data_IF_932084988520
#
_entry.id   IF_932084988520
#
_cell.length_a   1.000
_cell.length_b   1.000
_cell.length_c   1.000
_cell.angle_alpha   90.00
_cell.angle_beta   90.00
_cell.angle_gamma   90.00
#
_symmetry.space_group_name_H-M   'P 1'
#
loop_
_entity.id
_entity.type
_entity.pdbx_description
1 polymer ?
#
# COMPACT_ATOMS: atom_id res chain seq x y z
N UNK A 1 11.56 -22.93 -4.33
CA UNK A 1 10.35 -23.78 -3.73
C UNK A 1 11.60 -23.39 -2.14
N UNK A 2 12.64 -23.34 -1.94
CA UNK A 2 12.52 -23.73 -0.57
C UNK A 2 12.56 -22.76 0.34
N UNK A 3 12.33 -21.51 -0.02
CA UNK A 3 11.02 -19.83 0.79
C UNK A 3 9.90 -20.06 1.27
N UNK A 4 9.62 -20.99 0.32
CA UNK A 4 8.18 -21.47 0.61
C UNK A 4 8.23 -22.63 1.84
N UNK A 5 8.77 -23.48 1.36
CA UNK A 5 8.85 -24.99 2.18
C UNK A 5 9.51 -24.53 3.50
N UNK A 6 10.42 -23.75 4.07
CA UNK A 6 11.21 -23.48 5.30
C UNK A 6 10.51 -22.50 5.56
N UNK A 7 9.52 -21.57 5.08
CA UNK A 7 8.85 -20.15 5.77
C UNK A 7 9.79 -19.70 6.74
N UNK A 8 11.34 -19.22 6.05
CA UNK A 8 12.14 -18.89 6.79
C UNK A 8 12.70 -17.59 5.61
N UNK A 9 13.07 -16.65 6.10
CA UNK A 9 13.75 -15.32 5.54
C UNK A 9 15.52 -15.14 6.47
N UNK A 10 15.83 -16.29 6.88
CA UNK A 10 17.19 -16.38 7.31
C UNK A 10 18.06 -17.03 6.06
N UNK A 11 19.05 -16.38 5.30
CA UNK A 11 19.84 -17.37 4.10
C UNK A 11 20.26 -18.64 4.66
N UNK A 12 20.60 -18.69 6.01
CA UNK A 12 20.93 -20.29 6.42
C UNK A 12 19.90 -21.32 6.34
N UNK A 13 18.63 -20.98 6.47
CA UNK A 13 17.75 -21.79 6.62
C UNK A 13 17.12 -22.07 5.10
N UNK A 14 16.93 -21.17 4.25
CA UNK A 14 16.65 -21.02 2.98
C UNK A 14 17.76 -22.20 2.13
N UNK A 15 19.27 -22.68 2.73
CA UNK A 15 19.85 -23.19 2.36
C UNK A 15 19.78 -24.90 1.83
N UNK A 16 18.85 -24.88 3.57
CA UNK A 16 18.20 -26.50 3.59
C UNK A 16 17.36 -26.80 2.54
N UNK A 17 16.34 -25.82 1.87
CA UNK A 17 15.87 -26.56 1.11
C UNK A 17 16.34 -26.65 -0.45
N UNK A 18 17.89 -26.26 -0.44
CA UNK A 18 18.75 -26.27 -1.95
C UNK A 18 19.17 -27.27 -1.62
N UNK A 19 18.55 -28.94 -2.76
CA UNK A 19 18.89 -30.09 -3.36
C UNK A 19 20.10 -29.67 -3.52
N UNK A 20 21.07 -30.43 -3.59
CA UNK A 20 22.74 -31.04 -3.85
C UNK A 20 23.60 -31.42 -2.73
N UNK A 21 24.49 -31.87 -3.75
CA UNK A 21 25.80 -32.04 -2.95
C UNK A 21 27.06 -31.18 -1.90
N UNK A 22 26.39 -30.15 -2.19
CA UNK A 22 27.35 -28.81 -2.36
C UNK A 22 27.36 -28.60 -1.13
N UNK A 23 28.38 -28.04 0.35
CA UNK A 23 27.99 -28.18 1.49
C UNK A 23 27.13 -26.59 1.66
N UNK A 24 26.64 -27.01 3.33
CA UNK A 24 25.11 -25.75 3.33
C UNK A 24 26.01 -24.46 3.40
N UNK A 25 27.09 -24.55 3.63
CA UNK A 25 28.02 -22.90 4.15
C UNK A 25 28.16 -22.48 2.35
N UNK A 26 28.47 -23.25 1.26
CA UNK A 26 28.42 -22.96 0.37
C UNK A 26 26.77 -22.74 -0.67
N UNK A 27 26.22 -23.58 -0.43
CA UNK A 27 24.60 -23.02 -0.40
C UNK A 27 24.10 -21.64 -0.18
N UNK A 28 24.44 -21.25 1.35
CA UNK A 28 24.19 -20.37 2.08
C UNK A 28 24.60 -19.05 1.11
N UNK A 29 25.68 -19.26 0.90
CA UNK A 29 26.77 -18.16 0.02
C UNK A 29 26.39 -17.73 -0.99
N UNK A 30 25.41 -18.72 -2.33
CA UNK A 30 25.02 -18.68 -3.44
C UNK A 30 23.91 -18.17 -2.96
N UNK A 31 22.92 -17.76 -1.88
CA UNK A 31 22.17 -17.01 -1.60
C UNK A 31 21.90 -15.48 -1.36
N UNK A 32 23.69 -15.29 -0.42
CA UNK A 32 24.01 -14.30 -0.33
C UNK A 32 24.40 -13.58 -1.90
N UNK A 33 24.86 -14.45 -2.96
CA UNK A 33 25.20 -13.60 -3.80
C UNK A 33 24.19 -13.38 -4.66
N UNK A 34 22.99 -14.27 -4.84
CA UNK A 34 21.64 -13.65 -5.60
C UNK A 34 21.30 -12.86 -5.00
N UNK A 35 20.90 -12.16 -3.74
CA UNK A 35 20.53 -11.18 -3.09
C UNK A 35 21.65 -9.85 -3.66
N UNK A 36 22.91 -10.03 -3.39
CA UNK A 36 23.70 -9.36 -3.65
C UNK A 36 24.21 -8.29 -4.84
N UNK A 37 24.09 -9.58 -6.33
CA UNK A 37 24.77 -9.25 -7.62
C UNK A 37 23.23 -9.40 -8.13
N UNK A 38 22.13 -9.56 -7.74
CA UNK A 38 20.70 -9.27 -8.78
C UNK A 38 20.12 -8.20 -9.04
N UNK A 39 19.95 -7.84 -9.75
CA UNK A 39 19.55 -6.37 -9.62
C UNK A 39 17.75 -6.65 -10.26
N UNK A 40 16.88 -6.34 -9.31
CA UNK A 40 15.42 -6.78 -9.46
C UNK A 40 14.64 -5.80 -10.71
N UNK A 41 13.99 -6.08 -11.43
CA UNK A 41 13.04 -5.30 -11.92
C UNK A 41 11.75 -5.36 -11.35
N UNK A 42 11.48 -4.83 -10.54
CA UNK A 42 10.43 -4.59 -9.15
C UNK A 42 9.09 -4.27 -10.22
N UNK A 43 8.70 -4.00 -11.56
CA UNK A 43 7.86 -4.15 -11.98
C UNK A 43 7.21 -5.65 -12.38
N UNK A 44 8.43 -6.27 -12.56
CA UNK A 44 8.41 -7.94 -13.60
C UNK A 44 8.06 -8.38 -12.37
N UNK A 45 8.71 -8.28 -10.71
CA UNK A 45 7.85 -8.89 -9.92
C UNK A 45 6.47 -8.19 -9.46
N UNK A 46 6.27 -7.23 -9.64
CA UNK A 46 4.84 -6.95 -9.61
C UNK A 46 4.12 -7.72 -10.28
N UNK A 47 4.44 -7.77 -11.88
CA UNK A 47 3.54 -9.28 -12.32
C UNK A 47 3.66 -10.08 -12.29
N UNK A 48 4.53 -10.62 -11.78
CA UNK A 48 4.63 -12.25 -10.73
C UNK A 48 3.76 -12.21 -10.03
N UNK A 49 3.87 -11.38 -8.92
CA UNK A 49 3.04 -11.15 -8.05
C UNK A 49 1.49 -11.50 -8.06
N UNK A 50 0.80 -10.50 -9.05
CA UNK A 50 -0.45 -10.62 -9.72
C UNK A 50 -0.57 -11.70 -10.37
N UNK A 51 0.20 -12.21 -11.02
CA UNK A 51 0.11 -13.56 -11.60
C UNK A 51 -0.11 -14.50 -10.78
N UNK A 52 0.27 -14.70 -10.03
CA UNK A 52 -0.15 -15.48 -8.31
C UNK A 52 -1.34 -15.08 -8.06
N UNK A 53 -1.90 -14.43 -7.59
CA UNK A 53 -2.48 -13.92 -6.97
C UNK A 53 -4.07 -13.22 -8.02
N UNK A 54 -3.68 -14.06 -9.56
CA UNK A 54 -4.89 -13.58 -10.39
C UNK A 54 -6.44 -13.27 -10.25
N UNK A 55 -6.34 -11.88 -10.47
CA UNK A 55 -7.94 -11.87 -9.94
C UNK A 55 -8.44 -10.64 -11.07
N UNK A 56 -9.72 -10.24 -11.65
CA UNK A 56 -10.20 -9.70 -12.07
C UNK A 56 -9.82 -8.40 -11.89
N UNK A 57 -10.15 -7.86 -10.64
CA UNK A 57 -9.88 -6.42 -10.07
C UNK A 57 -9.15 -7.06 -8.43
N UNK A 58 -8.42 -6.03 -8.39
CA UNK A 58 -7.46 -6.01 -6.79
C UNK A 58 -8.31 -4.65 -6.23
N UNK A 59 -8.17 -5.08 -4.50
CA UNK A 59 -8.63 -4.59 -3.57
C UNK A 59 -6.73 -3.80 -3.01
N UNK A 60 -6.94 -2.87 -3.36
CA UNK A 60 -5.38 -2.03 -3.23
C UNK A 60 -5.80 -1.39 -1.76
N UNK A 61 -4.31 -1.59 -0.64
CA UNK A 61 -3.74 -1.22 0.46
C UNK A 61 -2.74 0.00 0.66
N UNK A 62 -2.69 1.02 1.42
CA UNK A 62 -1.50 1.79 1.12
C UNK A 62 -1.70 1.65 2.75
N UNK A 63 -0.36 0.76 3.57
CA UNK A 63 -0.14 0.81 4.47
C UNK A 63 1.68 1.66 4.77
N UNK A 64 1.57 1.67 6.05
CA UNK A 64 3.38 2.57 6.58
C UNK A 64 3.77 1.31 7.72
N UNK A 65 4.54 1.06 7.71
CA UNK A 65 5.25 0.14 8.95
C UNK A 65 6.67 1.16 9.16
N UNK A 66 7.05 1.11 10.48
CA UNK A 66 7.87 1.66 11.42
C UNK A 66 8.39 0.51 12.11
N UNK A 67 9.64 0.36 11.70
CA UNK A 67 10.70 -1.14 12.71
C UNK A 67 11.69 -0.09 13.42
N UNK A 68 11.94 -0.56 14.48
CA UNK A 68 13.14 -0.44 15.00
C UNK A 68 14.47 -1.44 14.84
N UNK A 69 15.42 -0.53 13.95
CA UNK A 69 16.55 -1.77 14.03
C UNK A 69 17.83 -1.08 15.05
N UNK A 70 17.81 -1.66 15.91
CA UNK A 70 18.90 -0.88 17.25
C UNK A 70 18.32 0.03 17.46
N UNK A 71 19.24 1.06 16.90
CA UNK A 71 19.26 2.68 16.79
C UNK A 71 17.86 3.10 15.44
N UNK A 72 18.20 2.93 14.68
CA UNK A 72 18.07 3.46 13.60
C UNK A 72 16.46 3.21 13.48
N UNK A 73 15.68 3.94 13.15
CA UNK A 73 14.33 3.88 12.17
C UNK A 73 14.43 3.11 10.71
N UNK A 74 13.17 2.05 10.60
CA UNK A 74 13.39 1.46 9.30
C UNK A 74 11.48 1.82 8.80
N UNK A 75 11.30 3.07 8.66
CA UNK A 75 9.75 3.60 8.17
C UNK A 75 9.81 3.14 6.09
N UNK A 76 8.66 2.00 6.62
CA UNK A 76 8.48 1.63 4.78
C UNK A 76 6.86 1.84 4.41
N UNK A 77 6.90 2.53 3.41
CA UNK A 77 5.75 2.99 2.78
C UNK A 77 5.31 1.60 1.97
N UNK A 78 3.85 0.96 2.03
CA UNK A 78 4.10 -0.20 1.07
C UNK A 78 2.22 0.08 0.00
N UNK A 79 2.76 -0.30 -1.00
CA UNK A 79 1.28 -0.18 -1.76
C UNK A 79 0.82 -1.63 -1.74
N UNK A 80 0.02 -2.64 -1.15
CA UNK A 80 -0.08 -3.56 -1.26
C UNK A 80 -1.48 -4.09 -1.84
N UNK A 81 -1.59 -6.06 -2.16
CA UNK A 81 -3.11 -6.06 -2.39
C UNK A 81 -3.38 -6.93 -1.76
N UNK A 82 -5.26 -6.88 -1.48
CA UNK A 82 -5.97 -7.82 -0.26
C UNK A 82 -5.61 -9.36 -1.39
N UNK A 83 -5.61 -10.47 -0.71
CA UNK A 83 -6.06 -11.51 -1.40
C UNK A 83 -6.62 -12.17 -0.31
N UNK A 84 -8.44 -12.97 -0.04
CA UNK A 84 -8.48 -13.20 1.02
C UNK A 84 -8.40 -12.65 2.18
N UNK A 85 -7.37 -13.30 3.06
CA UNK A 85 -7.25 -13.14 4.79
C UNK A 85 -5.80 -12.12 4.60
N UNK A 86 -4.83 -12.27 3.50
CA UNK A 86 -3.80 -11.90 3.56
C UNK A 86 -3.37 -10.39 2.65
N UNK A 87 -2.59 -9.33 2.80
CA UNK A 87 -1.84 -8.43 1.99
C UNK A 87 -0.39 -8.74 1.74
N UNK A 88 -0.27 -8.85 0.63
CA UNK A 88 0.67 -9.07 -0.27
C UNK A 88 1.48 -7.29 -1.17
N UNK A 89 2.56 -7.05 -0.24
CA UNK A 89 3.25 -5.74 -0.88
C UNK A 89 3.81 -5.85 -2.41
N UNK A 90 3.69 -4.82 -3.11
CA UNK A 90 3.56 -5.14 -4.67
C UNK A 90 4.30 -3.89 -5.04
N UNK A 91 4.38 -2.82 -4.06
CA UNK A 91 5.50 -1.66 -4.38
C UNK A 91 5.95 -1.05 -3.08
N UNK A 92 6.64 -0.84 -2.83
CA UNK A 92 7.55 -0.26 -1.48
C UNK A 92 8.14 1.07 -1.84
N UNK A 93 8.43 1.99 -0.93
CA UNK A 93 9.53 3.18 -0.92
C UNK A 93 9.66 3.21 0.75
N UNK A 94 11.34 3.21 1.10
CA UNK A 94 12.14 3.61 2.30
C UNK A 94 11.45 4.80 2.66
N UNK A 95 11.51 5.21 3.54
CA UNK A 95 10.97 6.73 3.82
C UNK A 95 11.81 7.21 4.98
N UNK A 96 12.25 8.35 5.18
CA UNK A 96 13.77 9.10 5.66
C UNK A 96 13.67 9.28 7.17
N UNK A 97 12.15 9.47 7.36
CA UNK A 97 11.60 10.01 8.42
C UNK A 97 9.97 9.46 8.58
N UNK A 98 9.33 9.54 10.37
CA UNK A 98 8.69 8.81 10.60
C UNK A 98 7.04 9.94 10.47
N UNK A 99 7.93 11.25 9.91
CA UNK A 99 6.72 11.96 9.39
C UNK A 99 5.59 11.46 8.29
N UNK A 100 4.83 12.94 7.86
CA UNK A 100 3.35 12.70 7.10
C UNK A 100 4.17 12.24 6.18
N UNK A 101 3.80 11.18 4.74
CA UNK A 101 3.95 10.39 3.82
C UNK A 101 3.88 11.96 2.88
N UNK A 102 4.30 12.13 1.62
CA UNK A 102 3.93 13.19 0.38
C UNK A 102 3.09 12.75 0.17
N UNK A 103 1.92 13.57 -0.41
CA UNK A 103 0.88 13.33 -1.35
C UNK A 103 1.94 12.25 -3.08
N UNK A 104 2.65 13.01 -3.29
CA UNK A 104 3.15 12.94 -4.54
C UNK A 104 4.09 11.48 -4.78
N UNK A 105 4.54 10.93 -3.65
CA UNK A 105 4.87 9.75 -3.44
C UNK A 105 3.88 8.56 -3.51
N UNK A 106 2.85 8.59 -2.74
CA UNK A 106 1.68 7.87 -3.23
C UNK A 106 0.93 7.74 -4.60
N UNK A 107 1.13 8.95 -5.05
CA UNK A 107 0.65 9.51 -6.34
C UNK A 107 1.52 8.46 -7.18
N UNK A 108 2.89 8.55 -7.29
CA UNK A 108 3.72 8.25 -7.89
C UNK A 108 4.04 6.44 -7.78
N UNK A 109 3.37 6.14 -6.53
CA UNK A 109 3.14 4.53 -6.54
C UNK A 109 1.83 4.04 -7.01
N UNK A 110 0.89 4.67 -6.91
CA UNK A 110 -0.29 4.46 -7.79
C UNK A 110 -0.08 4.37 -8.81
N UNK A 111 0.31 5.95 -9.74
CA UNK A 111 0.74 5.94 -11.35
C UNK A 111 1.45 4.71 -11.23
N UNK A 112 2.84 4.08 -10.83
CA UNK A 112 2.90 2.90 -11.40
C UNK A 112 2.05 1.54 -11.20
N UNK A 113 1.46 1.53 -10.09
CA UNK A 113 0.78 0.04 -10.90
C UNK A 113 -0.43 0.61 -11.79
N UNK A 114 -0.85 1.87 -11.99
CA UNK A 114 -1.91 2.24 -12.83
C UNK A 114 -1.73 2.08 -14.34
N UNK A 115 -0.16 2.70 -14.35
CA UNK A 115 0.77 2.30 -15.81
C UNK A 115 0.84 0.76 -15.85
N UNK A 116 1.18 -0.05 -15.17
CA UNK A 116 1.62 -1.66 -15.71
C UNK A 116 -0.07 -2.16 -15.40
N UNK A 117 -0.97 -2.15 -14.59
CA UNK A 117 -2.01 -2.80 -14.44
C UNK A 117 -3.24 -2.69 -15.28
N UNK A 118 -2.89 -0.83 -15.30
CA UNK A 118 -4.61 -0.35 -15.62
C UNK A 118 -5.53 0.39 -14.66
N UNK A 119 -6.15 1.18 -14.02
CA UNK A 119 -7.10 1.73 -13.72
C UNK A 119 -7.90 0.86 -13.46
N UNK A 120 -8.43 -0.03 -14.29
CA UNK A 120 -10.07 -0.44 -14.53
C UNK A 120 -9.63 -1.97 -13.49
N UNK A 121 -8.13 -2.32 -13.12
CA UNK A 121 -7.76 -3.28 -12.26
C UNK A 121 -7.81 -2.99 -11.14
N UNK A 122 -8.35 -1.60 -10.50
CA UNK A 122 -8.52 -1.38 -9.34
C UNK A 122 -10.15 -1.53 -8.61
N UNK A 123 -10.47 -2.61 -7.98
CA UNK A 123 -11.71 -2.76 -6.94
C UNK A 123 -11.79 -1.28 -6.30
N UNK A 124 -10.77 -0.82 -5.15
CA UNK A 124 -11.03 0.17 -4.29
C UNK A 124 -9.90 0.71 -3.87
N UNK A 125 -9.34 0.95 -3.05
CA UNK A 125 -7.92 1.75 -2.09
C UNK A 125 -8.60 1.91 -1.07
N UNK A 126 -7.83 1.22 0.04
CA UNK A 126 -7.78 1.41 1.55
C UNK A 126 -7.05 2.17 2.25
N UNK A 127 -6.63 2.93 2.98
CA UNK A 127 -5.29 3.63 3.45
C UNK A 127 -5.85 4.09 4.95
N UNK A 128 -5.24 4.14 6.01
CA UNK A 128 -5.60 4.60 7.35
C UNK A 128 -5.56 6.09 7.21
N UNK A 129 -6.42 6.93 7.82
CA UNK A 129 -6.41 8.12 8.53
C UNK A 129 -5.21 9.23 8.43
N UNK A 130 -4.16 8.88 8.58
CA UNK A 130 -2.99 9.39 7.70
C UNK A 130 -2.53 9.71 6.69
N UNK A 131 -3.39 9.31 6.09
CA UNK A 131 -2.91 9.82 4.28
C UNK A 131 -4.63 10.04 3.93
N UNK A 132 -4.74 10.90 4.69
CA UNK A 132 -5.61 12.33 4.20
C UNK A 132 -5.76 13.44 3.69
N UNK A 133 -4.47 13.38 2.68
CA UNK A 133 -3.82 14.62 2.31
C UNK A 133 -4.88 15.18 0.83
N UNK A 134 -4.63 16.49 0.99
CA UNK A 134 -5.84 16.81 -0.12
C UNK A 134 -5.41 16.64 -1.29
N UNK A 135 -4.52 16.77 -2.11
CA UNK A 135 -4.04 16.78 -3.39
C UNK A 135 -4.07 15.34 -3.79
N UNK A 136 -3.70 14.16 -2.94
CA UNK A 136 -4.31 12.78 -2.97
C UNK A 136 -5.61 12.29 -2.90
N UNK A 137 -6.44 12.68 -2.43
CA UNK A 137 -7.91 12.80 -2.74
C UNK A 137 -7.81 13.09 -3.75
N UNK A 138 -7.69 14.57 -4.37
CA UNK A 138 -8.05 15.15 -5.04
C UNK A 138 -7.44 14.03 -6.59
N UNK A 139 -6.46 14.13 -6.54
CA UNK A 139 -5.96 12.59 -7.60
C UNK A 139 -6.58 11.68 -8.01
N UNK A 140 -7.18 10.75 -6.56
CA UNK A 140 -8.04 9.76 -6.39
C UNK A 140 -9.23 9.83 -7.37
N UNK A 141 -9.85 10.97 -7.15
CA UNK A 141 -11.39 11.36 -7.38
C UNK A 141 -11.05 11.69 -8.87
N UNK A 142 -10.01 12.11 -9.37
CA UNK A 142 -9.62 12.55 -10.75
C UNK A 142 -9.28 11.08 -11.61
N UNK A 143 -8.85 10.22 -10.73
CA UNK A 143 -8.33 8.84 -12.04
C UNK A 143 -9.73 8.10 -11.74
N UNK A 144 -10.68 8.72 -10.75
CA UNK A 144 -12.26 7.83 -10.67
C UNK A 144 -12.25 6.52 -10.12
N UNK A 145 -10.65 6.51 -9.24
CA UNK A 145 -10.30 5.20 -8.14
C UNK A 145 -11.50 5.49 -6.80
N UNK A 146 -12.07 4.25 -6.31
CA UNK A 146 -13.25 4.35 -5.16
C UNK A 146 -12.18 4.08 -3.94
N UNK A 147 -12.37 5.12 -2.80
CA UNK A 147 -11.33 4.38 -1.91
C UNK A 147 -12.37 4.69 -0.78
N UNK A 148 -11.81 3.53 0.29
CA UNK A 148 -11.80 4.00 1.82
C UNK A 148 -11.61 4.60 2.67
N UNK A 149 -11.10 5.88 3.62
CA UNK A 149 -9.85 6.09 3.97
C UNK A 149 -10.72 6.91 5.30
N UNK A 150 -10.70 6.14 6.74
CA UNK A 150 -11.23 6.39 7.39
C UNK A 150 -11.23 8.16 7.66
N UNK A 151 -11.92 8.96 8.40
CA UNK A 151 -12.25 10.26 8.78
C UNK A 151 -12.09 10.64 10.11
N UNK A 152 -11.06 11.35 10.40
CA UNK A 152 -11.35 12.31 12.25
C UNK A 152 -12.83 13.03 12.42
N UNK A 153 -13.80 12.21 13.13
CA UNK A 153 -14.60 12.41 14.12
C UNK A 153 -14.74 14.32 13.79
N UNK A 154 -14.14 15.00 14.32
CA UNK A 154 -13.56 16.46 14.66
C UNK A 154 -13.65 16.96 13.33
N UNK A 155 -12.98 16.10 12.09
CA UNK A 155 -12.85 17.00 10.67
C UNK A 155 -14.18 17.57 10.32
N UNK A 156 -13.95 19.01 9.57
CA UNK A 156 -15.09 19.68 9.30
C UNK A 156 -15.21 19.47 7.81
N UNK A 157 -16.73 18.86 7.71
CA UNK A 157 -17.22 18.85 6.31
C UNK A 157 -17.43 19.69 5.84
N UNK A 158 -18.11 20.32 4.93
CA UNK A 158 -19.04 21.37 3.86
C UNK A 158 -19.38 20.37 2.99
N UNK A 159 -21.03 20.84 3.37
CA UNK A 159 -22.23 19.79 2.64
C UNK A 159 -22.38 20.88 1.95
N UNK A 160 -21.95 20.38 0.44
CA UNK A 160 -22.27 21.47 -1.15
C UNK A 160 -23.39 21.74 -1.30
N UNK A 161 -24.81 21.22 -0.62
CA UNK A 161 -25.73 21.77 -0.83
C UNK A 161 -26.90 22.36 0.63
N UNK A 162 -25.75 22.48 1.85
CA UNK A 162 -25.92 23.27 3.01
C UNK A 162 -24.85 24.30 2.81
N UNK A 163 -24.70 25.84 2.74
CA UNK A 163 -23.85 26.49 3.00
C UNK A 163 -23.33 26.25 4.61
N UNK A 164 -23.23 25.20 5.54
CA UNK A 164 -23.07 24.99 6.31
C UNK A 164 -21.80 24.25 6.65
N UNK A 165 -20.64 24.40 7.44
CA UNK A 165 -19.84 23.49 7.50
C UNK A 165 -20.23 22.48 9.23
N UNK A 166 -20.08 21.55 9.26
CA UNK A 166 -20.55 20.67 10.38
C UNK A 166 -19.20 19.71 10.56
N UNK A 167 -19.03 19.43 11.62
CA UNK A 167 -18.31 18.22 12.16
C UNK A 167 -18.52 16.51 11.42
N UNK A 168 -17.65 16.13 11.39
CA UNK A 168 -17.72 14.75 10.88
C UNK A 168 -18.80 13.80 11.28
N UNK A 169 -18.41 13.97 12.75
CA UNK A 169 -19.08 12.89 13.78
C UNK A 169 -20.66 13.60 13.55
N UNK A 170 -20.84 14.41 13.25
CA UNK A 170 -22.13 15.29 13.73
C UNK A 170 -23.30 14.97 12.54
N UNK A 171 -22.48 14.71 11.21
CA UNK A 171 -23.16 14.25 10.14
C UNK A 171 -23.79 13.03 9.48
N UNK A 172 -23.46 12.20 10.55
CA UNK A 172 -22.63 10.48 9.57
C UNK A 172 -24.23 9.96 11.14
N UNK A 173 -24.96 10.92 11.93
CA UNK A 173 -26.28 10.21 13.06
C UNK A 173 -27.09 9.37 12.07
N UNK A 174 -27.31 9.92 10.24
CA UNK A 174 -28.28 9.67 9.68
C UNK A 174 -27.75 8.30 8.84
N UNK A 175 -26.42 8.04 8.89
CA UNK A 175 -26.13 7.31 7.71
C UNK A 175 -25.86 5.77 7.68
N UNK A 176 -27.10 4.68 7.77
CA UNK A 176 -27.11 3.45 7.94
C UNK A 176 -25.70 3.17 7.29
N UNK A 177 -25.63 1.86 8.20
CA UNK A 177 -24.06 1.22 7.94
C UNK A 177 -23.65 0.75 6.50
N UNK A 178 -24.18 0.80 5.86
CA UNK A 178 -24.45 0.08 4.20
C UNK A 178 -24.34 1.39 3.09
N UNK A 179 -24.16 2.36 3.24
CA UNK A 179 -24.50 3.40 2.11
C UNK A 179 -22.90 4.09 2.49
N UNK A 180 -22.36 4.32 0.44
CA UNK A 180 -21.13 4.89 0.21
C UNK A 180 -21.92 6.43 0.25
N UNK A 181 -20.79 6.96 1.06
CA UNK A 181 -21.12 8.45 0.79
C UNK A 181 -20.31 8.54 -0.32
N UNK A 182 -20.35 9.04 -1.23
CA UNK A 182 -19.27 9.84 -2.13
C UNK A 182 -19.00 11.12 -1.74
N UNK A 183 -18.17 11.12 -0.34
CA UNK A 183 -17.58 12.44 0.02
C UNK A 183 -17.07 13.46 -1.07
N UNK A 184 -17.21 13.93 -2.06
CA UNK A 184 -16.48 14.75 -2.42
C UNK A 184 -15.77 16.17 -1.23
N UNK A 185 -14.77 15.77 -1.11
CA UNK A 185 -14.22 16.79 -0.05
C UNK A 185 -13.64 17.85 -0.95
N UNK A 186 -14.94 18.74 -1.20
CA UNK A 186 -14.68 20.86 -1.51
C UNK A 186 -14.03 20.67 -0.09
N UNK A 187 -12.08 21.22 -0.68
CA UNK A 187 -11.38 22.25 -0.02
C UNK A 187 -11.89 23.49 -0.36
N UNK A 188 -12.24 24.46 -0.25
CA UNK A 188 -12.76 25.52 0.19
C UNK A 188 -11.62 26.58 0.48
N UNK A 189 -11.12 27.07 0.03
CA UNK A 189 -10.37 28.29 -0.13
C UNK A 189 -10.51 29.07 1.25
N UNK A 190 -10.31 28.84 2.57
CA UNK A 190 -10.46 30.12 3.41
C UNK A 190 -9.61 31.02 2.48
N UNK A 191 -9.57 32.17 2.40
CA UNK A 191 -8.69 33.16 2.10
C UNK A 191 -8.12 33.89 3.43
#
# INVERSE_FOLDING_TARGET
MSLIENCSVSGKNMALGILGKAKHSSRTQRIYRFFRDQIFNYDQVAKFILNIFANDKYIIVLDRTCWKFGKSDINILFLAIVFGKISVPIYWYPLEHSGACSSWLMEAMLERFINNFGVHKIKYLLADREFMGKEWLNFLTTKQIKFAIPVRKDMLIRITNALQTKPVGKSFDYVKALEYIEVRVCYGIMQ
#
